data_IF_682125740397
#
_entry.id   IF_682125740397
#
_cell.length_a   1.000
_cell.length_b   1.000
_cell.length_c   1.000
_cell.angle_alpha   90.00
_cell.angle_beta   90.00
_cell.angle_gamma   90.00
#
_symmetry.space_group_name_H-M   'P 1'
#
loop_
_entity.id
_entity.type
_entity.pdbx_description
1 polymer ?
#
# COMPACT_ATOMS: atom_id res chain seq x y z
N UNK A 1 59.66 -28.59 -11.14
CA UNK A 1 58.06 -29.13 -11.22
C UNK A 1 57.57 -28.83 -10.11
N UNK A 2 57.14 -27.60 -10.57
CA UNK A 2 55.84 -26.58 -9.25
C UNK A 2 54.56 -27.36 -9.62
N UNK A 3 53.83 -28.32 -9.49
CA UNK A 3 52.39 -28.58 -9.46
C UNK A 3 51.70 -27.32 -8.79
N UNK A 4 51.01 -26.56 -9.02
CA UNK A 4 50.25 -25.77 -9.09
C UNK A 4 48.68 -25.99 -8.36
N UNK A 5 48.41 -26.22 -7.14
CA UNK A 5 46.85 -27.55 -6.85
C UNK A 5 46.30 -25.78 -7.08
N UNK A 6 44.77 -25.80 -8.01
CA UNK A 6 44.29 -24.87 -8.13
C UNK A 6 43.37 -25.29 -7.43
N UNK A 7 42.90 -24.76 -6.00
CA UNK A 7 41.76 -25.31 -5.41
C UNK A 7 40.54 -24.38 -5.74
N UNK A 8 39.68 -25.10 -6.34
CA UNK A 8 38.12 -24.78 -6.54
C UNK A 8 37.67 -24.41 -5.64
N UNK A 9 37.01 -23.24 -5.62
CA UNK A 9 36.43 -22.96 -3.60
C UNK A 9 35.30 -22.89 -4.94
N UNK A 10 34.11 -24.15 -4.81
CA UNK A 10 32.79 -24.04 -4.78
C UNK A 10 32.09 -23.04 -3.96
N UNK A 11 31.43 -21.96 -4.37
CA UNK A 11 30.63 -21.15 -3.29
C UNK A 11 29.09 -21.57 -3.02
N UNK A 12 29.25 -22.35 -2.16
CA UNK A 12 28.08 -22.93 -1.68
C UNK A 12 27.35 -22.01 -1.10
N UNK A 13 27.72 -20.93 -1.42
CA UNK A 13 27.39 -19.66 0.21
C UNK A 13 26.27 -18.96 -0.07
N UNK A 14 25.17 -19.03 -1.41
CA UNK A 14 23.95 -18.72 -1.94
C UNK A 14 22.86 -19.11 -0.98
N UNK A 15 23.04 -20.68 -0.17
CA UNK A 15 21.81 -20.96 0.01
C UNK A 15 21.61 -20.73 1.72
N UNK A 16 22.91 -20.14 2.16
CA UNK A 16 22.71 -19.56 4.01
C UNK A 16 22.53 -18.55 4.16
N UNK A 17 22.23 -17.37 2.98
CA UNK A 17 21.83 -16.01 3.01
C UNK A 17 20.21 -15.56 2.64
N UNK A 18 19.74 -17.14 2.23
CA UNK A 18 18.38 -16.97 1.97
C UNK A 18 17.64 -18.09 2.84
N UNK A 19 18.29 -18.73 3.51
CA UNK A 19 17.52 -19.97 4.12
C UNK A 19 16.22 -19.53 4.61
N UNK A 20 15.75 -18.60 4.91
CA UNK A 20 14.07 -18.19 5.42
C UNK A 20 13.38 -18.59 4.16
N UNK A 21 13.39 -17.82 3.15
CA UNK A 21 12.54 -18.00 2.25
C UNK A 21 12.71 -19.57 1.35
N UNK A 22 13.98 -20.68 1.80
CA UNK A 22 13.88 -21.88 0.96
C UNK A 22 13.18 -22.48 1.92
N UNK A 23 13.12 -22.34 3.15
CA UNK A 23 12.35 -22.92 4.10
C UNK A 23 10.96 -23.03 4.03
N UNK A 24 10.88 -21.75 3.51
CA UNK A 24 9.18 -21.32 3.68
C UNK A 24 8.79 -21.92 1.98
N UNK A 25 9.60 -21.82 1.36
CA UNK A 25 9.20 -22.73 -0.06
C UNK A 25 9.06 -24.12 0.21
N UNK A 26 10.24 -24.63 1.16
CA UNK A 26 10.35 -26.23 1.21
C UNK A 26 8.75 -26.87 2.28
N UNK A 27 8.16 -25.90 3.21
CA UNK A 27 7.02 -26.25 3.74
C UNK A 27 6.15 -25.67 3.26
N UNK A 28 5.81 -25.27 1.96
CA UNK A 28 4.69 -24.86 1.34
C UNK A 28 4.45 -26.07 0.29
N UNK A 29 5.79 -26.98 -0.73
CA UNK A 29 6.18 -27.81 -0.85
C UNK A 29 5.68 -28.96 -0.68
N UNK A 30 5.91 -29.03 0.53
CA UNK A 30 5.67 -30.31 1.71
C UNK A 30 3.84 -30.56 2.09
N UNK A 31 3.50 -29.17 1.86
CA UNK A 31 1.85 -28.84 2.25
C UNK A 31 0.95 -29.07 1.26
N UNK A 32 0.85 -28.54 0.05
CA UNK A 32 0.48 -28.92 -1.37
C UNK A 32 0.49 -30.68 -1.46
N UNK A 33 -0.29 -30.64 -2.88
CA UNK A 33 -0.15 -31.89 -3.21
C UNK A 33 0.42 -32.07 -4.41
N UNK A 34 1.03 -33.45 -5.17
CA UNK A 34 1.46 -33.24 -6.40
C UNK A 34 0.92 -32.51 -7.59
N UNK A 35 -0.43 -32.86 -7.61
CA UNK A 35 -1.35 -32.41 -8.35
C UNK A 35 -1.40 -30.88 -8.40
N UNK A 36 -1.60 -30.27 -7.46
CA UNK A 36 -1.90 -28.94 -6.82
C UNK A 36 -0.45 -28.69 -7.42
N UNK A 37 1.14 -28.70 -6.84
CA UNK A 37 1.75 -28.62 -7.90
C UNK A 37 1.80 -28.27 -9.26
N UNK A 38 1.92 -29.44 -9.54
CA UNK A 38 1.92 -29.45 -11.18
C UNK A 38 0.87 -28.96 -11.85
N UNK A 39 -0.32 -28.70 -11.17
CA UNK A 39 -1.09 -27.17 -11.58
C UNK A 39 -0.75 -26.30 -12.07
N UNK A 40 -0.08 -25.54 -10.75
CA UNK A 40 0.54 -24.33 -10.21
C UNK A 40 1.85 -24.11 -11.14
N UNK A 41 2.60 -24.82 -11.22
CA UNK A 41 3.70 -25.13 -12.03
C UNK A 41 3.45 -24.55 -13.48
N UNK A 42 2.06 -25.44 -14.31
CA UNK A 42 1.96 -25.12 -15.47
C UNK A 42 1.42 -23.93 -15.76
N UNK A 43 0.78 -23.11 -14.95
CA UNK A 43 0.64 -21.83 -15.19
C UNK A 43 1.65 -21.21 -15.65
N UNK A 44 0.90 -19.86 -16.42
CA UNK A 44 1.83 -18.80 -16.76
C UNK A 44 2.24 -18.10 -15.87
N UNK A 45 3.49 -17.85 -14.85
CA UNK A 45 3.65 -17.26 -13.62
C UNK A 45 2.98 -16.13 -13.15
N UNK A 46 2.03 -15.15 -14.36
CA UNK A 46 1.50 -13.90 -13.36
C UNK A 46 0.47 -14.46 -12.97
N UNK A 47 -0.05 -15.39 -13.80
CA UNK A 47 -1.53 -15.96 -13.38
C UNK A 47 -1.52 -17.05 -12.33
N UNK A 48 -0.18 -17.94 -12.17
CA UNK A 48 -0.48 -18.61 -11.20
C UNK A 48 -0.04 -17.76 -9.73
N UNK A 49 0.66 -16.51 -9.67
CA UNK A 49 0.66 -16.01 -8.81
C UNK A 49 -0.61 -14.48 -8.54
N UNK A 50 -1.35 -14.53 -9.36
CA UNK A 50 -2.34 -13.99 -9.13
C UNK A 50 -3.79 -15.14 -8.78
N UNK A 51 -3.56 -16.32 -9.13
CA UNK A 51 -4.76 -17.47 -8.73
C UNK A 51 -4.95 -17.30 -7.26
N UNK A 52 -3.06 -17.81 -7.34
CA UNK A 52 -2.77 -18.56 -5.70
C UNK A 52 -2.76 -17.55 -4.68
N UNK A 53 -2.90 -16.21 -5.03
CA UNK A 53 -2.60 -15.20 -4.19
C UNK A 53 -4.05 -14.98 -3.48
N UNK A 54 -5.25 -15.49 -3.92
CA UNK A 54 -6.49 -15.40 -2.94
C UNK A 54 -7.16 -16.27 -2.86
N UNK A 55 -6.44 -17.85 -3.18
CA UNK A 55 -6.65 -18.85 -2.65
C UNK A 55 -5.65 -19.26 -1.31
N UNK A 56 -4.52 -19.67 -1.49
CA UNK A 56 -3.75 -20.62 -0.59
C UNK A 56 -2.47 -19.56 0.22
N UNK A 57 -2.09 -18.40 -1.12
CA UNK A 57 -1.88 -17.25 -0.28
C UNK A 57 -2.35 -16.49 0.83
N UNK A 58 -3.61 -16.20 0.61
CA UNK A 58 -4.44 -15.45 1.84
C UNK A 58 -3.92 -16.53 3.34
N UNK A 59 -4.02 -17.98 3.23
CA UNK A 59 -3.78 -18.99 4.32
C UNK A 59 -2.47 -18.66 4.56
N UNK A 60 -1.76 -18.80 3.59
CA UNK A 60 0.06 -18.86 4.09
C UNK A 60 -0.06 -17.13 4.86
N UNK A 61 -0.78 -15.75 4.15
CA UNK A 61 -0.58 -14.72 4.76
C UNK A 61 -0.83 -15.10 6.17
N UNK A 62 -2.05 -15.54 6.67
CA UNK A 62 -3.25 -14.84 7.53
C UNK A 62 -2.55 -15.81 8.74
N UNK A 63 -1.75 -17.33 8.53
CA UNK A 63 -1.75 -18.49 9.74
C UNK A 63 0.08 -18.74 9.58
N UNK A 64 0.54 -18.17 8.36
CA UNK A 64 2.32 -17.72 8.40
C UNK A 64 3.02 -16.72 8.53
N UNK A 65 2.48 -15.42 8.40
CA UNK A 65 2.69 -14.34 8.20
C UNK A 65 2.45 -13.28 9.30
N UNK A 66 1.07 -13.58 9.59
CA UNK A 66 0.03 -12.51 9.75
C UNK A 66 0.21 -12.64 11.54
N UNK A 67 -0.03 -14.11 11.30
CA UNK A 67 0.09 -14.67 13.44
C UNK A 67 1.45 -15.16 14.15
N UNK A 68 2.33 -14.17 13.26
CA UNK A 68 3.37 -14.58 13.74
C UNK A 68 4.41 -13.32 13.28
N UNK A 69 4.25 -12.18 13.69
CA UNK A 69 5.21 -10.78 13.08
C UNK A 69 6.02 -10.75 13.51
N UNK A 70 6.31 -11.93 14.96
CA UNK A 70 8.18 -12.22 14.61
C UNK A 70 8.98 -13.41 14.18
N UNK A 71 7.93 -13.63 13.36
CA UNK A 71 8.60 -14.83 12.59
C UNK A 71 10.06 -14.24 12.15
N UNK A 72 10.84 -15.79 11.64
CA UNK A 72 12.06 -15.63 10.87
C UNK A 72 12.03 -15.05 9.75
N UNK A 73 10.87 -15.70 9.02
CA UNK A 73 10.39 -15.33 7.47
C UNK A 73 9.57 -13.35 7.67
N UNK A 74 9.57 -12.89 8.50
CA UNK A 74 8.80 -11.62 8.36
C UNK A 74 10.31 -10.85 8.70
N UNK A 75 10.63 -10.69 9.66
CA UNK A 75 11.98 -10.08 10.29
C UNK A 75 13.02 -10.41 8.65
N UNK A 76 12.95 -11.73 8.33
CA UNK A 76 14.12 -11.90 6.85
C UNK A 76 13.69 -11.07 5.31
N UNK A 77 12.16 -10.67 5.58
CA UNK A 77 11.59 -10.39 4.15
C UNK A 77 11.78 -8.05 4.74
N UNK A 78 11.59 -8.33 5.84
CA UNK A 78 11.38 -6.84 6.84
C UNK A 78 13.32 -5.86 6.50
N UNK A 79 14.22 -7.08 7.09
CA UNK A 79 15.65 -7.03 7.10
C UNK A 79 16.08 -6.79 5.11
N UNK A 80 15.28 -7.14 4.16
CA UNK A 80 15.07 -6.41 3.23
C UNK A 80 14.27 -5.68 2.49
N UNK A 81 13.60 -4.83 3.32
CA UNK A 81 13.18 -4.19 2.71
C UNK A 81 11.43 -3.98 2.32
N UNK A 82 11.07 -5.23 2.79
CA UNK A 82 9.70 -6.10 1.95
C UNK A 82 8.68 -5.54 3.32
N UNK A 83 8.02 -5.08 3.58
CA UNK A 83 7.04 -4.80 4.67
C UNK A 83 5.57 -5.24 4.27
N UNK A 84 5.17 -5.33 3.39
CA UNK A 84 3.84 -5.77 3.02
C UNK A 84 3.52 -7.45 2.83
N UNK A 85 2.70 -7.87 3.58
CA UNK A 85 2.45 -9.52 3.72
C UNK A 85 1.91 -9.83 2.49
N UNK A 86 1.58 -9.22 1.46
CA UNK A 86 1.08 -9.78 0.19
C UNK A 86 2.15 -9.85 -0.69
N UNK A 87 3.25 -9.00 -0.38
CA UNK A 87 4.59 -9.05 -1.29
C UNK A 87 5.03 -9.97 -0.83
N UNK A 88 5.38 -10.12 0.59
CA UNK A 88 6.38 -11.47 1.07
C UNK A 88 5.55 -12.47 0.85
N UNK A 89 4.17 -13.16 0.74
CA UNK A 89 3.54 -14.22 -0.63
C UNK A 89 4.15 -13.96 -1.23
N UNK A 90 3.45 -13.34 -2.41
CA UNK A 90 3.93 -13.38 -3.84
C UNK A 90 5.29 -13.97 -3.99
N UNK A 91 6.52 -12.84 -3.50
CA UNK A 91 7.85 -13.56 -3.48
C UNK A 91 7.95 -14.84 -3.47
N UNK A 92 7.69 -15.43 -2.28
CA UNK A 92 7.32 -16.86 -1.62
C UNK A 92 6.71 -17.61 -2.76
N UNK A 93 5.69 -17.40 -3.11
CA UNK A 93 5.05 -18.43 -4.45
C UNK A 93 5.99 -18.10 -6.03
N UNK A 94 6.26 -16.95 -5.96
CA UNK A 94 7.04 -16.68 -7.34
C UNK A 94 8.15 -17.54 -7.07
N UNK A 95 8.89 -17.49 -6.39
CA UNK A 95 10.20 -18.62 -6.03
C UNK A 95 9.28 -19.87 -5.81
N UNK A 96 8.44 -20.50 -5.50
CA UNK A 96 8.01 -21.87 -5.48
C UNK A 96 7.99 -21.55 -6.92
N UNK A 97 7.30 -21.01 -7.83
CA UNK A 97 7.14 -21.18 -9.12
C UNK A 97 8.19 -21.64 -10.12
N UNK A 98 8.66 -20.59 -9.91
CA UNK A 98 10.14 -20.71 -10.67
C UNK A 98 10.91 -22.00 -10.61
N UNK A 99 10.89 -22.14 -8.84
CA UNK A 99 12.02 -23.22 -8.50
C UNK A 99 12.03 -25.05 -9.52
N UNK A 100 10.07 -24.80 -9.42
CA UNK A 100 9.49 -25.89 -10.26
C UNK A 100 9.61 -26.32 -11.11
N UNK A 101 10.17 -25.09 -11.81
CA UNK A 101 10.14 -24.89 -13.51
C UNK A 101 11.71 -24.78 -13.56
N UNK A 102 12.28 -25.03 -12.97
CA UNK A 102 13.86 -24.93 -12.88
C UNK A 102 14.44 -23.74 -13.61
N UNK A 103 13.53 -22.62 -13.50
CA UNK A 103 14.52 -21.16 -13.31
C UNK A 103 14.58 -20.78 -12.21
N UNK A 104 15.76 -19.76 -12.63
CA UNK A 104 16.72 -18.77 -12.10
C UNK A 104 15.02 -17.64 -10.97
N UNK A 105 15.09 -18.00 -9.91
CA UNK A 105 14.21 -17.40 -8.48
C UNK A 105 14.51 -15.66 -8.78
N UNK A 106 15.40 -15.54 -8.99
CA UNK A 106 16.10 -14.17 -9.35
C UNK A 106 15.43 -13.22 -8.39
N UNK A 107 15.64 -13.48 -7.04
CA UNK A 107 15.02 -12.49 -5.81
C UNK A 107 15.53 -11.35 -5.76
N UNK A 108 16.48 -10.75 -6.20
CA UNK A 108 16.82 -9.49 -5.81
C UNK A 108 16.16 -8.47 -6.92
N UNK A 109 15.63 -9.20 -8.03
CA UNK A 109 14.85 -8.10 -8.77
C UNK A 109 13.42 -8.53 -8.45
N UNK A 110 12.95 -9.30 -8.15
CA UNK A 110 11.62 -9.71 -7.36
C UNK A 110 11.24 -8.26 -6.08
N UNK A 111 12.46 -8.44 -5.31
CA UNK A 111 12.66 -7.59 -4.10
C UNK A 111 12.34 -5.70 -4.50
N UNK A 112 13.18 -5.94 -5.31
CA UNK A 112 13.68 -4.56 -6.04
C UNK A 112 12.37 -3.82 -6.82
N UNK A 113 11.82 -4.82 -7.68
CA UNK A 113 10.66 -4.32 -7.89
C UNK A 113 9.23 -3.86 -6.96
N UNK A 114 9.26 -4.57 -6.29
CA UNK A 114 8.45 -4.31 -4.84
C UNK A 114 8.56 -3.11 -4.54
N UNK A 115 10.23 -3.04 -3.62
CA UNK A 115 10.49 -1.19 -3.17
C UNK A 115 10.04 -0.38 -4.65
N UNK A 116 10.59 -0.31 -5.28
CA UNK A 116 10.10 0.71 -6.81
C UNK A 116 8.43 0.97 -6.50
N UNK A 117 7.93 -0.13 -6.45
CA UNK A 117 6.43 0.26 -6.12
C UNK A 117 5.54 0.91 -5.49
N UNK A 118 6.67 0.56 -4.10
CA UNK A 118 6.15 1.36 -3.05
C UNK A 118 6.44 2.62 -2.33
N UNK A 119 7.86 3.11 -3.17
CA UNK A 119 8.57 4.59 -2.99
C UNK A 119 7.83 5.67 -3.35
N UNK A 120 7.05 5.88 -4.23
CA UNK A 120 6.10 6.74 -4.68
C UNK A 120 5.61 6.79 -3.72
N UNK A 121 4.45 5.95 -3.20
CA UNK A 121 3.37 5.89 -1.83
C UNK A 121 3.94 6.40 -1.07
N UNK A 122 4.76 5.76 -0.16
CA UNK A 122 5.76 5.74 1.01
C UNK A 122 5.87 7.74 1.06
N UNK A 123 6.09 7.97 -0.05
CA UNK A 123 7.22 9.14 -0.58
C UNK A 123 5.68 10.09 -0.01
N UNK A 124 4.78 9.74 -0.88
CA UNK A 124 3.20 10.39 -0.78
C UNK A 124 2.73 10.60 0.67
N UNK A 125 2.70 9.17 1.12
CA UNK A 125 2.46 9.31 2.47
C UNK A 125 3.02 10.29 3.50
N UNK A 126 4.41 10.18 3.53
CA UNK A 126 5.03 11.22 4.56
C UNK A 126 4.62 12.77 3.99
N UNK A 127 3.84 13.06 3.25
CA UNK A 127 3.51 14.16 2.72
C UNK A 127 2.53 14.54 3.26
N UNK A 128 1.47 13.29 3.15
CA UNK A 128 0.26 13.18 3.52
C UNK A 128 0.65 13.80 5.08
N UNK A 129 0.99 13.00 5.90
CA UNK A 129 1.24 13.19 7.43
C UNK A 129 2.02 15.22 7.38
N UNK A 130 2.71 15.65 6.81
CA UNK A 130 3.54 16.86 6.75
C UNK A 130 2.23 17.39 6.67
N UNK A 131 0.83 16.84 5.65
CA UNK A 131 -0.31 17.81 5.56
C UNK A 131 -0.79 17.83 6.68
N UNK A 132 -1.06 16.62 7.37
CA UNK A 132 -2.34 16.71 8.42
C UNK A 132 -1.07 17.51 9.90
N UNK A 133 0.23 17.88 10.10
CA UNK A 133 0.64 18.27 10.67
C UNK A 133 0.29 19.54 10.78
N UNK A 134 0.04 20.38 9.66
CA UNK A 134 -0.21 21.69 8.93
C UNK A 134 -1.60 21.73 9.72
N UNK A 135 -2.16 21.06 8.74
CA UNK A 135 -3.90 21.26 8.75
C UNK A 135 -3.99 21.24 10.54
N UNK A 136 -3.23 20.43 10.98
CA UNK A 136 -3.75 20.44 12.83
C UNK A 136 -3.80 21.51 13.58
N UNK A 137 -3.20 22.64 12.57
CA UNK A 137 -3.40 23.90 13.68
C UNK A 137 -4.72 24.67 13.22
N UNK A 138 -5.42 24.17 12.59
CA UNK A 138 -6.41 24.95 12.39
C UNK A 138 -7.86 24.81 13.86
N UNK A 139 -8.29 25.53 14.41
CA UNK A 139 -9.49 25.46 15.42
C UNK A 139 -10.52 26.21 15.23
N UNK A 140 -11.47 25.58 15.68
CA UNK A 140 -13.12 26.05 15.84
C UNK A 140 -13.09 26.91 15.65
N UNK A 141 -13.99 27.78 14.55
CA UNK A 141 -14.24 28.90 14.11
C UNK A 141 -13.59 28.56 12.95
N UNK A 142 -12.36 28.63 12.67
CA UNK A 142 -11.67 28.89 10.96
C UNK A 142 -12.48 28.86 10.30
N UNK A 143 -12.24 29.63 9.34
CA UNK A 143 -12.94 29.84 7.82
C UNK A 143 -12.33 29.48 6.84
N UNK A 144 -12.00 28.23 6.28
CA UNK A 144 -10.80 27.30 5.64
C UNK A 144 -11.78 27.35 3.97
N UNK A 145 -10.82 27.12 3.23
CA UNK A 145 -10.84 26.25 1.91
C UNK A 145 -10.78 25.15 1.96
N UNK A 146 -11.44 24.39 1.27
CA UNK A 146 -11.35 22.54 1.03
C UNK A 146 -11.50 22.79 -0.19
N UNK A 147 -10.52 21.30 -1.34
CA UNK A 147 -10.52 21.02 -2.28
C UNK A 147 -11.00 19.83 -2.57
N UNK A 148 -11.62 19.25 -3.18
CA UNK A 148 -11.87 17.90 -3.57
C UNK A 148 -11.86 17.41 -4.52
N UNK A 149 -11.43 16.44 -5.09
CA UNK A 149 -11.01 15.40 -6.75
C UNK A 149 -12.77 15.54 -6.69
N UNK A 150 -12.62 15.27 -7.90
CA UNK A 150 -14.10 15.01 -8.84
C UNK A 150 -14.12 14.03 -9.68
N UNK A 151 -14.55 12.85 -9.66
CA UNK A 151 -14.70 11.64 -10.44
C UNK A 151 -15.65 12.43 -11.49
N UNK A 152 -15.48 12.86 -13.04
CA UNK A 152 -16.36 13.77 -13.68
C UNK A 152 -17.36 12.38 -14.15
N UNK A 153 -17.36 11.52 -14.33
CA UNK A 153 -18.25 10.42 -14.67
C UNK A 153 -19.17 10.10 -13.59
N UNK A 154 -19.12 9.85 -12.55
CA UNK A 154 -20.26 9.51 -11.07
C UNK A 154 -20.49 11.19 -10.89
N UNK A 155 -19.68 12.15 -10.74
CA UNK A 155 -20.29 13.80 -10.79
C UNK A 155 -20.07 13.81 -8.68
N UNK A 156 -19.21 12.93 -8.75
CA UNK A 156 -18.52 12.77 -7.06
C UNK A 156 -17.48 13.13 -6.84
N UNK A 157 -17.51 14.10 -5.40
CA UNK A 157 -16.17 13.94 -4.76
C UNK A 157 -15.63 13.52 -3.63
N UNK A 158 -14.36 13.38 -3.76
CA UNK A 158 -13.44 12.71 -2.37
C UNK A 158 -12.52 13.08 -2.39
N UNK A 159 -11.89 13.21 -0.88
CA UNK A 159 -10.33 13.01 -0.50
C UNK A 159 -9.55 11.91 -1.12
N UNK A 160 -8.77 12.54 -1.76
CA UNK A 160 -7.63 11.99 -2.47
C UNK A 160 -6.61 11.13 -1.69
N UNK A 161 -6.48 9.73 -1.83
CA UNK A 161 -5.37 9.03 -1.37
C UNK A 161 -4.10 9.09 -1.84
N UNK A 162 -2.94 8.41 -1.54
CA UNK A 162 -1.66 8.10 -2.51
C UNK A 162 -2.28 6.48 -2.97
N UNK A 163 -1.69 6.72 -4.31
CA UNK A 163 -0.97 7.26 -5.21
C UNK A 163 -1.77 7.70 -5.90
N UNK A 164 -2.95 8.18 -5.64
CA UNK A 164 -3.73 8.58 -6.96
C UNK A 164 -3.36 10.33 -6.18
N UNK A 165 -3.69 10.85 -5.31
CA UNK A 165 -3.22 12.28 -4.98
C UNK A 165 -1.94 12.64 -5.53
N UNK A 166 -0.88 12.04 -6.32
CA UNK A 166 0.42 12.73 -6.72
C UNK A 166 0.23 12.97 -8.20
N UNK A 167 -0.69 12.48 -8.50
CA UNK A 167 -0.74 12.89 -10.03
C UNK A 167 -1.76 14.11 -10.36
N UNK A 168 -2.97 14.12 -9.33
CA UNK A 168 -3.78 15.53 -8.87
C UNK A 168 -3.73 16.86 -8.37
N UNK A 169 -3.70 17.57 -9.84
CA UNK A 169 -3.70 19.28 -10.13
C UNK A 169 -4.82 19.52 -9.26
N UNK A 170 -4.95 20.56 -8.29
CA UNK A 170 -6.50 20.98 -8.16
C UNK A 170 -6.62 22.39 -8.99
N UNK A 171 -7.94 21.69 -9.95
CA UNK A 171 -8.02 22.96 -10.69
C UNK A 171 -9.89 23.22 -11.06
N UNK A 172 -9.76 24.37 -9.99
CA UNK A 172 -11.11 25.30 -9.77
C UNK A 172 -12.63 24.57 -11.22
N UNK A 173 -11.56 24.73 -12.33
CA UNK A 173 -12.90 24.10 -13.24
C UNK A 173 -13.38 22.55 -13.13
N UNK A 174 -12.57 21.83 -12.75
CA UNK A 174 -12.87 20.67 -12.72
C UNK A 174 -12.93 19.63 -11.91
N UNK A 175 -12.58 20.46 -10.25
CA UNK A 175 -12.75 19.54 -8.96
C UNK A 175 -13.80 20.80 -8.50
N UNK A 176 -14.17 20.18 -7.07
CA UNK A 176 -14.71 20.76 -6.00
C UNK A 176 -13.96 21.89 -5.11
N UNK A 177 -14.31 23.04 -5.14
CA UNK A 177 -13.83 23.84 -4.46
C UNK A 177 -15.15 23.89 -3.30
N UNK A 178 -14.98 24.22 -1.83
CA UNK A 178 -16.17 24.61 -0.84
C UNK A 178 -15.49 25.40 0.20
N UNK A 179 -16.02 26.08 0.95
CA UNK A 179 -15.36 26.87 1.53
C UNK A 179 -16.41 26.81 3.23
N UNK A 180 -15.95 26.85 4.29
CA UNK A 180 -16.48 25.91 5.60
C UNK A 180 -15.87 26.54 6.54
N UNK A 181 -16.82 27.01 8.15
CA UNK A 181 -16.19 27.00 9.07
C UNK A 181 -16.23 25.72 9.64
N UNK A 182 -15.43 25.50 10.97
CA UNK A 182 -14.86 24.41 11.28
C UNK A 182 -15.58 24.06 13.17
N UNK A 183 -16.50 23.58 12.96
CA UNK A 183 -17.27 23.45 14.18
C UNK A 183 -16.53 22.67 15.08
N UNK A 184 -15.74 21.67 15.05
CA UNK A 184 -14.81 20.29 15.47
C UNK A 184 -13.90 20.15 15.24
N UNK A 185 -12.65 19.81 15.75
CA UNK A 185 -11.84 18.85 15.63
C UNK A 185 -11.89 17.57 16.65
N UNK A 186 -11.94 16.22 15.57
CA UNK A 186 -11.90 15.28 16.85
C UNK A 186 -11.06 13.97 16.34
N UNK A 187 -11.20 12.75 17.38
CA UNK A 187 -9.90 11.34 16.67
C UNK A 187 -11.60 10.41 16.74
N UNK A 188 -11.44 9.34 16.05
CA UNK A 188 -12.29 8.09 16.55
C UNK A 188 -11.26 6.93 17.21
N UNK A 189 -10.26 7.14 17.04
CA UNK A 189 -8.81 6.32 18.42
C UNK A 189 -7.90 6.46 18.56
N UNK A 190 -7.10 6.11 19.37
CA UNK A 190 -5.66 6.91 19.51
C UNK A 190 -4.60 6.64 18.42
N UNK A 191 -5.15 6.34 17.29
CA UNK A 191 -4.16 6.16 16.10
C UNK A 191 -3.92 7.63 15.59
N UNK A 192 -2.07 7.84 15.73
CA UNK A 192 -1.79 9.40 15.23
C UNK A 192 -2.51 9.95 13.81
N UNK A 193 -3.15 9.43 12.56
CA UNK A 193 -3.13 9.46 11.50
C UNK A 193 -4.89 9.37 11.43
N UNK A 194 -5.30 9.63 12.46
CA UNK A 194 -6.92 9.04 12.66
C UNK A 194 -7.70 10.62 13.17
N UNK A 195 -7.58 11.86 12.89
CA UNK A 195 -7.45 13.46 13.14
C UNK A 195 -8.72 13.75 11.83
N UNK A 196 -9.67 13.91 12.37
CA UNK A 196 -11.05 14.57 11.45
C UNK A 196 -11.40 16.22 11.87
N UNK A 197 -11.78 16.85 11.07
CA UNK A 197 -12.57 18.09 11.17
C UNK A 197 -13.83 18.02 10.62
N UNK A 198 -14.83 18.59 11.52
CA UNK A 198 -15.94 18.48 11.02
C UNK A 198 -16.33 20.34 10.81
N UNK A 199 -17.03 19.95 9.40
CA UNK A 199 -16.74 21.50 8.82
C UNK A 199 -17.96 21.92 8.30
N UNK A 200 -19.24 22.64 8.69
CA UNK A 200 -20.19 23.48 8.18
C UNK A 200 -20.05 23.90 6.79
N UNK A 201 -20.60 23.86 6.09
CA UNK A 201 -20.03 24.36 4.58
C UNK A 201 -21.35 25.33 4.46
N UNK A 202 -20.14 26.60 4.10
CA UNK A 202 -21.41 28.41 3.65
C UNK A 202 -20.94 27.97 2.51
N UNK A 203 -19.93 27.73 1.32
CA UNK A 203 -19.69 27.98 -0.01
C UNK A 203 -19.64 26.78 -1.16
N UNK A 204 -20.02 26.64 -2.25
CA UNK A 204 -19.24 25.60 -2.89
C UNK A 204 -19.43 25.89 -4.66
N UNK A 205 -18.63 26.00 -5.16
CA UNK A 205 -18.28 26.26 -6.79
C UNK A 205 -19.47 25.56 -7.26
N UNK A 206 -19.35 23.98 -7.32
CA UNK A 206 -20.68 23.73 -7.84
C UNK A 206 -21.67 22.76 -7.52
N UNK A 207 -22.87 23.03 -7.75
CA UNK A 207 -24.29 22.57 -7.76
C UNK A 207 -24.52 21.47 -7.47
N UNK A 208 -24.57 20.71 -8.61
CA UNK A 208 -24.71 19.29 -9.23
C UNK A 208 -23.40 18.28 -8.85
N UNK A 209 -22.54 17.82 -7.70
CA UNK A 209 -21.70 17.29 -7.59
C UNK A 209 -21.61 16.98 -6.48
N UNK A 210 -21.89 15.53 -6.26
CA UNK A 210 -21.98 14.95 -4.74
C UNK A 210 -20.48 14.77 -4.14
N UNK A 211 -20.91 14.55 -2.91
CA UNK A 211 -19.51 14.59 -2.46
C UNK A 211 -19.91 12.89 -1.14
N UNK A 212 -18.50 12.11 -1.30
CA UNK A 212 -19.01 10.46 -0.94
C UNK A 212 -20.25 10.27 -1.25
N UNK A 213 -20.47 10.13 -2.41
CA UNK A 213 -21.88 9.83 -3.11
C UNK A 213 -23.31 10.17 -2.47
N UNK A 214 -23.33 11.10 -1.74
CA UNK A 214 -24.58 12.27 -1.08
C UNK A 214 -24.31 13.37 -1.51
N UNK A 215 -26.02 13.78 -2.06
CA UNK A 215 -26.09 15.25 -2.11
C UNK A 215 -25.56 15.95 -0.81
N UNK A 216 -24.53 17.00 -0.95
CA UNK A 216 -23.96 18.30 -0.23
C UNK A 216 -24.67 19.75 -0.57
N UNK A 217 -25.48 19.88 0.70
CA UNK A 217 -26.13 21.52 0.71
C UNK A 217 -25.33 22.66 1.30
N UNK A 218 -25.34 23.51 0.59
CA UNK A 218 -24.75 25.15 1.82
C UNK A 218 -25.58 24.78 3.12
N UNK A 219 -24.42 24.91 4.02
CA UNK A 219 -25.34 24.82 5.54
C UNK A 219 -25.09 23.12 6.49
N UNK A 220 -25.06 22.64 5.33
CA UNK A 220 -24.66 20.93 5.73
C UNK A 220 -23.18 20.91 6.59
N UNK A 221 -23.16 19.87 6.74
CA UNK A 221 -21.84 19.66 7.99
C UNK A 221 -21.41 18.36 6.68
N UNK A 222 -19.55 18.36 6.46
CA UNK A 222 -19.20 17.83 5.85
C UNK A 222 -17.87 17.03 6.87
N UNK A 223 -17.64 16.25 7.24
CA UNK A 223 -16.70 14.99 7.97
C UNK A 223 -15.00 15.43 7.11
N UNK A 224 -14.07 15.60 7.30
CA UNK A 224 -12.67 15.39 6.86
C UNK A 224 -11.82 14.73 7.34
N UNK A 225 -10.84 13.86 6.81
CA UNK A 225 -10.14 13.38 7.54
C UNK A 225 -8.60 14.50 7.04
N UNK A 226 -7.65 14.91 8.18
CA UNK A 226 -7.21 15.87 7.87
C UNK A 226 -5.92 15.34 7.26
N UNK A 227 -5.84 13.90 7.03
CA UNK A 227 -4.71 13.32 6.57
C UNK A 227 -4.59 12.91 4.87
N UNK A 228 -5.55 13.24 4.48
CA UNK A 228 -5.81 13.56 2.78
C UNK A 228 -6.91 15.06 3.01
N UNK A 229 -7.05 15.77 3.56
CA UNK A 229 -7.37 17.59 3.18
C UNK A 229 -6.52 18.29 2.73
N UNK A 230 -6.50 19.04 1.27
CA UNK A 230 -5.98 20.01 0.81
C UNK A 230 -6.88 21.14 1.46
N UNK A 231 -6.59 21.58 2.31
CA UNK A 231 -7.17 22.96 2.75
C UNK A 231 -6.28 23.69 2.82
N UNK A 232 -7.00 25.12 2.78
CA UNK A 232 -6.11 26.94 3.16
C UNK A 232 -7.13 27.46 4.30
N UNK A 233 -6.20 28.25 5.09
CA UNK A 233 -7.10 29.01 5.88
C UNK A 233 -7.39 30.07 4.57
N UNK A 234 -8.52 30.71 4.96
CA UNK A 234 -8.97 32.20 3.87
C UNK A 234 -8.29 33.49 4.77
N UNK A 235 -8.52 33.37 5.87
CA UNK A 235 -8.49 34.52 7.28
C UNK A 235 -7.07 34.73 8.44
#
# INVERSE_FOLDING_TARGET
MKKFFILLIFFSSCKEENKELFDAISKIENTLTKEELIRFSNKDESKAISEIHFGYGLKFRNEVLKDSKDSTLVKYFNYKGIYHLDDMSSIVFKSLHRKLNSKNIDLENQIRDKIKYWEPIQNCEKDNLKRQIKNGRFIKGDTIQIRMFVDTLNKNAYQVDCPKILGWKPNNNLDLLLEGIIEKKYTYSNIENDKFLKVKIISKNKNNIKVYNKPLQIGDTLELKLLYSIIENIK
#
